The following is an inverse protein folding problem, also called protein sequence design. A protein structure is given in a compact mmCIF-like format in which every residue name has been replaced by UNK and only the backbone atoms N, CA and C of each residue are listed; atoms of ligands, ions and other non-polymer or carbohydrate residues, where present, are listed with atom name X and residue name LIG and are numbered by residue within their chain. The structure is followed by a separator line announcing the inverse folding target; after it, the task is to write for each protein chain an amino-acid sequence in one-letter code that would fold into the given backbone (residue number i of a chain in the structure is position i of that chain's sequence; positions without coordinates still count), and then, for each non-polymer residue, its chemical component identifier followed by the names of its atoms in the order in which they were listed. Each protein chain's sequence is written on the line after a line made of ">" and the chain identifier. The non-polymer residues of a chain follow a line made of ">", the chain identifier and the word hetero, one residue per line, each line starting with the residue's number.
data_IF_479322921397
#
_entry.id   IF_479322921397
#
_cell.length_a   1.000
_cell.length_b   1.000
_cell.length_c   1.000
_cell.angle_alpha   90.00
_cell.angle_beta   90.00
_cell.angle_gamma   90.00
#
_symmetry.space_group_name_H-M   'P 1'
#
loop_
_entity.id
_entity.type
_entity.pdbx_description
1 polymer ?
#
# COMPACT_ATOMS: atom_id res chain seq x y z
N UNK A 1 -10.38 -26.48 4.86
CA UNK A 1 -10.67 -25.26 5.83
C UNK A 1 -9.69 -23.93 6.16
N UNK A 2 -9.40 -22.61 5.61
CA UNK A 2 -8.59 -22.07 5.06
C UNK A 2 -9.27 -20.84 6.57
N UNK A 3 -8.28 -20.89 7.80
CA UNK A 3 -8.33 -20.23 8.86
C UNK A 3 -8.57 -18.67 8.08
N UNK A 4 -9.48 -17.91 7.94
CA UNK A 4 -9.40 -16.64 7.92
C UNK A 4 -8.86 -16.30 9.24
N UNK A 5 -7.72 -15.71 9.44
CA UNK A 5 -7.35 -14.97 10.64
C UNK A 5 -8.21 -13.25 10.34
N UNK A 6 -9.03 -13.27 11.10
CA UNK A 6 -9.49 -11.73 11.84
C UNK A 6 -8.02 -11.13 11.99
N UNK A 7 -7.29 -10.74 10.70
CA UNK A 7 -6.06 -9.97 11.57
C UNK A 7 -6.73 -8.30 10.62
N UNK A 8 -6.47 -7.22 11.64
CA UNK A 8 -6.86 -5.94 10.94
C UNK A 8 -5.90 -5.67 9.90
N UNK A 9 -6.55 -5.61 8.67
CA UNK A 9 -6.08 -4.99 7.55
C UNK A 9 -6.07 -3.89 7.36
N UNK A 10 -5.02 -3.14 7.57
CA UNK A 10 -5.13 -1.43 7.94
C UNK A 10 -4.76 0.02 6.70
N UNK A 11 -4.56 -0.86 5.35
CA UNK A 11 -4.88 -0.51 4.28
C UNK A 11 -4.47 -0.90 3.10
N UNK A 12 -4.54 -0.85 1.75
CA UNK A 12 -3.87 -1.49 0.19
C UNK A 12 -3.32 -1.11 0.05
N UNK A 13 -2.05 -1.01 -0.73
CA UNK A 13 -0.49 -0.54 -1.17
C UNK A 13 -0.55 -0.69 -2.77
N UNK A 14 -1.07 0.32 -3.37
CA UNK A 14 -1.03 -0.10 -5.01
C UNK A 14 0.45 0.37 -5.63
N UNK A 15 1.11 -0.44 -5.95
CA UNK A 15 2.47 -0.54 -6.68
C UNK A 15 2.69 -0.70 -8.13
N UNK A 16 3.64 -0.48 -8.43
CA UNK A 16 4.38 -0.97 -9.96
C UNK A 16 5.93 -1.14 -9.63
N UNK A 17 6.58 -1.56 -11.11
CA UNK A 17 8.18 -2.05 -10.55
C UNK A 17 9.10 -0.82 -10.50
N UNK A 18 8.37 0.26 -10.01
CA UNK A 18 9.26 1.81 -10.33
C UNK A 18 10.41 0.82 -8.71
N UNK A 19 11.06 2.43 -8.88
CA UNK A 19 12.34 1.77 -7.57
C UNK A 19 11.68 2.75 -6.18
N UNK A 20 10.58 3.28 -6.09
CA UNK A 20 10.28 3.59 -5.08
C UNK A 20 8.86 2.46 -4.51
N UNK A 21 8.16 1.76 -5.40
CA UNK A 21 7.65 0.96 -4.96
C UNK A 21 8.29 -0.02 -4.16
N UNK A 22 9.43 -0.80 -4.96
CA UNK A 22 10.23 -1.59 -4.56
C UNK A 22 10.84 -1.06 -3.01
N UNK A 23 11.35 -0.35 -3.34
CA UNK A 23 12.06 0.27 -1.44
C UNK A 23 10.76 0.53 -0.14
N UNK A 24 9.54 0.14 -1.08
CA UNK A 24 8.46 0.53 0.36
C UNK A 24 7.79 -1.02 0.38
N UNK A 25 7.87 -2.06 -0.42
CA UNK A 25 7.83 -3.32 -0.42
C UNK A 25 8.75 -3.62 0.74
N UNK A 26 10.21 -3.50 0.34
CA UNK A 26 11.56 -3.90 1.29
C UNK A 26 11.09 -3.47 2.69
N UNK A 27 10.51 -2.25 2.82
CA UNK A 27 10.47 -1.96 3.97
C UNK A 27 9.11 -2.22 5.05
N UNK A 28 8.23 -2.52 4.04
CA UNK A 28 7.26 -3.25 4.78
C UNK A 28 7.47 -4.79 5.42
N UNK A 29 8.01 -5.06 4.75
CA UNK A 29 8.69 -6.77 4.72
C UNK A 29 9.98 -6.27 6.03
N UNK A 30 10.61 -5.93 5.78
CA UNK A 30 11.92 -5.63 7.32
C UNK A 30 10.88 -4.93 8.37
N UNK A 31 9.96 -4.60 8.50
CA UNK A 31 9.18 -4.20 9.71
C UNK A 31 7.94 -4.80 9.99
N UNK A 32 7.72 -6.22 9.21
CA UNK A 32 7.07 -6.89 9.70
C UNK A 32 5.69 -6.65 9.58
N UNK A 33 4.91 -5.77 8.25
CA UNK A 33 4.00 -4.80 7.84
C UNK A 33 3.33 -5.99 6.98
N UNK A 34 4.02 -6.99 5.90
CA UNK A 34 3.46 -7.24 4.71
C UNK A 34 1.94 -8.23 4.95
N UNK A 35 1.98 -8.78 6.31
CA UNK A 35 0.30 -9.17 6.67
C UNK A 35 -0.46 -7.84 6.80
N UNK A 36 -0.37 -7.26 7.23
CA UNK A 36 -1.48 -5.70 7.63
C UNK A 36 -1.68 -5.10 6.57
N UNK A 37 -0.54 -4.92 5.82
CA UNK A 37 -0.76 -4.14 4.67
C UNK A 37 -1.09 -5.22 3.10
N UNK A 38 -2.24 -5.43 2.57
CA UNK A 38 -2.20 -5.55 1.29
C UNK A 38 -1.81 -5.11 0.34
N UNK A 39 -0.87 -5.89 -0.46
CA UNK A 39 -0.39 -4.86 -1.98
C UNK A 39 -1.10 -5.85 -3.43
N UNK A 40 -1.38 -4.91 -4.40
CA UNK A 40 -1.82 -4.68 -5.44
C UNK A 40 -1.29 -4.12 -6.21
N UNK A 41 -0.37 -4.71 -7.23
CA UNK A 41 0.32 -4.99 -8.13
C UNK A 41 -0.24 -4.18 -9.70
N UNK A 42 -0.16 -3.04 -10.01
CA UNK A 42 -0.82 -1.84 -11.19
C UNK A 42 -0.08 -2.33 -12.31
N UNK A 43 1.13 -2.86 -12.23
CA UNK A 43 1.84 -2.84 -13.35
C UNK A 43 1.39 -3.80 -14.81
N UNK A 44 0.24 -4.82 -14.36
CA UNK A 44 0.17 -6.01 -15.42
C UNK A 44 -1.51 -5.92 -15.85
N UNK A 45 -2.33 -4.96 -15.15
CA UNK A 45 -3.65 -4.51 -15.47
C UNK A 45 -3.87 -3.27 -15.86
N UNK A 46 -5.32 -2.88 -16.08
CA UNK A 46 -5.62 -1.72 -16.38
C UNK A 46 -6.12 -0.82 -14.98
N UNK A 47 -5.65 -1.21 -14.01
CA UNK A 47 -5.82 -0.82 -12.88
C UNK A 47 -5.74 0.36 -12.49
N UNK A 48 -4.68 1.30 -13.40
CA UNK A 48 -4.66 2.62 -12.94
C UNK A 48 -5.69 3.56 -13.81
N UNK A 49 -6.26 3.52 -14.71
CA UNK A 49 -7.81 3.99 -15.09
C UNK A 49 -8.65 4.39 -13.93
N UNK A 50 -8.74 2.68 -12.92
CA UNK A 50 -9.63 2.65 -11.96
C UNK A 50 -9.28 3.36 -11.08
N UNK A 51 -7.78 3.50 -10.74
CA UNK A 51 -7.14 4.28 -9.31
C UNK A 51 -7.64 5.66 -10.01
N UNK A 52 -7.73 5.84 -10.87
CA UNK A 52 -8.15 7.63 -11.43
C UNK A 52 -9.57 7.92 -11.02
N UNK A 53 -10.09 7.15 -11.10
CA UNK A 53 -11.77 7.20 -11.30
C UNK A 53 -12.33 6.83 -9.59
N UNK A 54 -11.70 5.78 -9.21
CA UNK A 54 -11.75 6.10 -7.61
C UNK A 54 -11.15 6.69 -6.44
N UNK A 55 -9.99 7.29 -6.92
CA UNK A 55 -8.72 7.93 -5.60
C UNK A 55 -8.92 9.17 -6.41
N UNK A 56 -8.96 9.63 -7.98
CA UNK A 56 -8.54 11.04 -8.14
C UNK A 56 -7.05 10.95 -8.79
N UNK A 57 -6.73 9.71 -8.63
CA UNK A 57 -5.13 9.86 -9.21
C UNK A 57 -4.71 8.66 -9.86
N UNK A 58 -3.97 8.41 -10.61
CA UNK A 58 -3.35 7.28 -10.93
C UNK A 58 -1.73 7.18 -11.06
N UNK A 59 -1.18 7.76 -9.96
CA UNK A 59 0.18 7.65 -9.23
C UNK A 59 0.00 6.41 -8.25
N UNK A 60 1.36 5.95 -8.36
CA UNK A 60 1.60 4.88 -7.10
C UNK A 60 3.03 4.82 -6.83
N UNK A 61 3.35 4.89 -5.95
CA UNK A 61 2.69 4.20 -4.82
C UNK A 61 1.95 4.84 -4.32
N UNK A 62 0.65 4.14 -3.88
CA UNK A 62 -0.53 4.79 -3.29
C UNK A 62 -1.04 3.47 -2.23
N UNK A 63 -1.19 4.28 -0.86
CA UNK A 63 -1.65 3.93 0.32
C UNK A 63 -2.92 3.99 0.38
N UNK A 64 -4.01 3.13 0.42
CA UNK A 64 -5.47 3.83 0.93
C UNK A 64 -5.89 2.95 2.42
N UNK A 65 -6.21 3.35 3.29
CA UNK A 65 -6.46 3.29 4.74
C UNK A 65 -7.99 3.50 4.67
N UNK A 66 -8.28 2.97 5.63
CA UNK A 66 -9.80 3.88 5.99
C UNK A 66 -9.98 5.03 6.47
N UNK A 67 -8.65 5.93 7.22
CA UNK A 67 -8.05 7.46 7.22
C UNK A 67 -8.39 8.29 6.02
N UNK A 68 -8.02 7.62 4.81
CA UNK A 68 -7.82 8.40 3.28
C UNK A 68 -6.65 7.99 2.93
N UNK A 69 -6.20 8.55 1.56
CA UNK A 69 -5.52 8.06 0.44
C UNK A 69 -3.79 8.59 0.49
N UNK A 70 -3.07 8.26 0.73
CA UNK A 70 -1.15 8.72 0.65
C UNK A 70 -0.78 8.17 -0.69
N UNK A 71 -0.37 9.60 -1.35
CA UNK A 71 0.33 9.66 -2.67
C UNK A 71 1.62 9.58 -2.77
N UNK A 72 2.46 8.72 -3.36
CA UNK A 72 3.94 8.89 -3.34
C UNK A 72 4.34 8.23 -1.75
N UNK A 73 5.97 8.03 -1.70
CA UNK A 73 6.51 6.94 -0.89
C UNK A 73 6.58 8.05 0.58
N UNK A 74 7.19 9.16 0.58
CA UNK A 74 6.84 10.13 1.46
C UNK A 74 5.99 10.07 2.73
N UNK A 75 4.56 10.10 1.96
CA UNK A 75 3.51 9.85 2.68
C UNK A 75 3.55 8.58 3.43
N UNK A 76 3.46 7.79 2.22
CA UNK A 76 3.67 6.52 2.65
C UNK A 76 4.25 6.00 3.95
N UNK A 77 5.35 6.62 3.80
CA UNK A 77 6.91 6.15 4.67
C UNK A 77 6.63 6.61 6.04
N UNK A 78 6.09 7.88 6.32
CA UNK A 78 5.77 9.03 7.51
C UNK A 78 4.58 7.93 7.91
N UNK A 79 3.47 7.49 7.34
CA UNK A 79 2.80 6.43 7.88
C UNK A 79 3.47 5.61 8.59
N UNK A 80 3.58 4.52 7.88
CA UNK A 80 4.59 3.34 8.72
C UNK A 80 5.44 3.56 9.33
N UNK A 81 6.22 4.68 9.65
CA UNK A 81 7.27 4.79 11.12
C UNK A 81 6.14 5.45 12.26
N UNK A 82 4.92 5.95 12.04
CA UNK A 82 3.84 6.47 12.88
C UNK A 82 3.23 5.24 13.67
N UNK A 83 3.07 4.05 12.87
CA UNK A 83 2.51 2.37 12.95
C UNK A 83 3.89 1.72 13.95
N UNK A 84 5.19 2.08 14.05
CA UNK A 84 5.86 1.25 14.54
C UNK A 84 6.42 2.20 15.35
N UNK A 85 5.91 3.42 16.01
CA UNK A 85 6.00 4.24 17.09
C UNK A 85 4.77 4.05 18.00
N UNK A 86 3.66 3.52 17.48
CA UNK A 86 2.34 3.41 18.24
C UNK A 86 2.14 1.88 19.19
#
# INVERSE_FOLDING_TARGET
>A
MVMVRENGNIGVLFVDGSEESKRLLAKLAENGLSGLIEVVDVSKNSLRGWLLLEYGTSEVPLLVTEKGVLSGSKSIEEYINKLLKS
#
